data_IF_385745290459
#
_entry.id   IF_385745290459
#
_cell.length_a   1.000
_cell.length_b   1.000
_cell.length_c   1.000
_cell.angle_alpha   90.00
_cell.angle_beta   90.00
_cell.angle_gamma   90.00
#
_symmetry.space_group_name_H-M   'P 1'
#
loop_
_entity.id
_entity.type
_entity.pdbx_description
1 polymer ?
#
# COMPACT_ATOMS: atom_id res chain seq x y z
N UNK A 1 -58.02 53.13 26.38
CA UNK A 1 -57.61 53.02 25.03
C UNK A 1 -55.90 53.07 24.91
N UNK A 2 -55.12 51.72 25.76
CA UNK A 2 -53.89 51.89 26.28
C UNK A 2 -52.94 50.85 25.74
N UNK A 3 -53.79 49.96 24.98
CA UNK A 3 -53.28 48.81 24.43
C UNK A 3 -52.83 48.43 22.74
N UNK A 4 -52.51 49.59 22.26
CA UNK A 4 -52.50 49.96 20.63
C UNK A 4 -50.58 50.35 20.28
N UNK A 5 -49.72 50.68 21.53
CA UNK A 5 -48.74 51.13 21.62
C UNK A 5 -47.63 49.92 22.13
N UNK A 6 -48.20 48.91 22.81
CA UNK A 6 -47.02 48.08 23.22
C UNK A 6 -46.79 46.83 22.14
N UNK A 7 -47.53 46.77 21.35
CA UNK A 7 -47.63 45.47 20.06
C UNK A 7 -46.38 46.54 18.80
N UNK A 8 -45.98 47.58 19.19
CA UNK A 8 -45.21 47.84 18.22
C UNK A 8 -43.65 48.02 18.79
N UNK A 9 -43.45 48.07 19.55
CA UNK A 9 -41.91 48.14 20.34
C UNK A 9 -41.31 47.10 20.13
N UNK A 10 -41.75 45.47 19.89
CA UNK A 10 -41.16 44.28 19.43
C UNK A 10 -40.85 44.32 18.12
N UNK A 11 -41.40 45.45 16.89
CA UNK A 11 -40.61 45.44 15.90
C UNK A 11 -39.12 45.72 15.28
N UNK A 12 -38.18 44.81 15.62
CA UNK A 12 -36.78 45.26 14.98
C UNK A 12 -35.91 46.07 15.80
N UNK A 13 -35.40 45.27 17.17
CA UNK A 13 -34.29 45.48 16.88
C UNK A 13 -33.55 45.24 16.52
N UNK A 14 -33.09 45.57 15.19
CA UNK A 14 -31.68 45.75 14.03
C UNK A 14 -30.75 44.97 15.52
N UNK A 15 -30.12 43.84 15.33
CA UNK A 15 -28.87 43.82 16.23
C UNK A 15 -28.44 45.34 15.72
N UNK A 16 -27.84 45.48 17.04
CA UNK A 16 -27.03 46.97 17.10
C UNK A 16 -26.19 46.60 16.34
N UNK A 17 -25.29 47.11 15.01
CA UNK A 17 -24.04 46.91 14.35
C UNK A 17 -22.91 46.49 14.78
N UNK A 18 -22.58 46.53 16.27
CA UNK A 18 -21.91 45.88 17.06
C UNK A 18 -21.82 44.41 17.44
N UNK A 19 -23.50 43.64 17.40
CA UNK A 19 -23.50 42.44 17.75
C UNK A 19 -23.29 41.36 16.55
N UNK A 20 -23.57 42.07 15.15
CA UNK A 20 -23.36 42.06 13.72
C UNK A 20 -21.85 41.78 13.41
N UNK A 21 -21.42 42.61 13.66
CA UNK A 21 -19.58 43.23 14.22
C UNK A 21 -19.04 42.32 14.70
N UNK A 22 -19.72 41.66 16.02
CA UNK A 22 -19.29 40.55 17.20
C UNK A 22 -19.45 39.03 16.46
N UNK A 23 -20.36 38.75 15.80
CA UNK A 23 -21.15 37.50 15.28
C UNK A 23 -19.98 37.43 13.98
N UNK A 24 -19.63 38.30 13.10
CA UNK A 24 -18.91 38.34 11.68
C UNK A 24 -17.64 38.21 12.28
N UNK A 25 -17.01 38.96 13.36
CA UNK A 25 -15.55 38.71 14.02
C UNK A 25 -14.99 37.17 15.01
N UNK A 26 -16.62 37.04 15.45
CA UNK A 26 -16.34 35.30 15.64
C UNK A 26 -15.76 34.45 14.69
N UNK A 27 -16.94 34.85 13.90
CA UNK A 27 -16.70 33.66 12.68
C UNK A 27 -15.24 33.82 11.59
N UNK A 28 -15.12 35.34 11.89
CA UNK A 28 -13.85 35.55 11.18
C UNK A 28 -12.50 35.02 11.90
N UNK A 29 -12.50 34.91 13.39
CA UNK A 29 -11.57 34.40 14.69
C UNK A 29 -11.86 32.92 14.52
N UNK A 30 -12.79 32.06 14.22
CA UNK A 30 -13.00 30.77 14.16
C UNK A 30 -11.98 30.52 12.54
N UNK A 31 -12.52 30.75 11.70
CA UNK A 31 -12.21 30.47 10.59
C UNK A 31 -10.91 30.55 10.09
N UNK A 32 -10.17 31.59 10.67
CA UNK A 32 -8.65 31.88 11.04
C UNK A 32 -8.34 30.85 11.68
N UNK A 33 -8.61 30.54 13.09
CA UNK A 33 -8.26 29.51 14.34
C UNK A 33 -8.54 28.29 13.68
N UNK A 34 -9.33 28.05 12.29
CA UNK A 34 -9.76 25.91 12.23
C UNK A 34 -8.63 26.35 10.82
N UNK A 35 -8.24 27.21 9.83
CA UNK A 35 -7.37 27.81 9.05
C UNK A 35 -5.59 27.43 9.18
N UNK A 36 -5.48 27.81 10.67
CA UNK A 36 -4.76 27.67 11.58
C UNK A 36 -4.21 26.30 11.66
N UNK A 37 -5.30 25.27 12.37
CA UNK A 37 -5.54 23.82 12.87
C UNK A 37 -5.04 23.28 11.32
N UNK A 38 -6.28 23.51 10.78
CA UNK A 38 -6.40 22.26 9.62
C UNK A 38 -5.51 22.73 8.23
N UNK A 39 -4.77 24.06 7.94
CA UNK A 39 -4.41 24.36 7.04
C UNK A 39 -2.63 23.61 6.80
N UNK A 40 -2.43 23.48 8.18
CA UNK A 40 -0.31 22.90 7.89
C UNK A 40 -0.50 21.25 7.88
N UNK A 41 -2.01 20.88 7.93
CA UNK A 41 -2.62 19.27 7.73
C UNK A 41 -2.01 19.48 6.68
N UNK A 42 -0.95 18.43 6.08
CA UNK A 42 -0.44 18.22 5.18
C UNK A 42 -1.46 17.13 4.26
N UNK A 43 -1.62 17.64 3.23
CA UNK A 43 -3.08 16.96 1.97
C UNK A 43 -2.90 15.83 1.69
N UNK A 44 -2.25 15.09 1.84
CA UNK A 44 -1.66 14.10 1.64
C UNK A 44 -1.48 12.81 2.34
N UNK A 45 -2.09 11.57 1.96
CA UNK A 45 -2.24 10.02 2.94
C UNK A 45 -0.77 10.13 3.56
N UNK A 46 -0.47 10.58 4.51
CA UNK A 46 1.04 9.98 5.46
C UNK A 46 0.72 8.72 5.40
N UNK A 47 -0.20 7.47 5.35
CA UNK A 47 -0.09 6.24 4.94
C UNK A 47 0.38 5.64 3.72
N UNK A 48 0.20 6.70 2.87
CA UNK A 48 0.45 5.92 1.46
C UNK A 48 2.46 6.27 0.97
N UNK A 49 2.59 7.54 1.99
CA UNK A 49 4.01 7.76 2.16
C UNK A 49 5.10 6.90 2.91
N UNK A 50 4.31 6.54 4.08
CA UNK A 50 5.01 5.70 4.59
C UNK A 50 4.78 3.93 3.69
N UNK A 51 3.85 3.77 3.27
CA UNK A 51 3.54 2.56 2.63
C UNK A 51 4.98 2.66 1.48
N UNK A 52 5.08 3.77 0.70
CA UNK A 52 6.22 3.86 -0.37
C UNK A 52 7.38 3.79 0.27
N UNK A 53 8.04 4.66 0.92
CA UNK A 53 8.94 4.31 2.05
C UNK A 53 9.41 3.16 2.50
N UNK A 54 8.61 2.23 2.99
CA UNK A 54 8.53 0.74 3.26
C UNK A 54 9.31 -0.07 1.90
N UNK A 55 8.38 0.24 1.12
CA UNK A 55 8.54 -1.01 -0.14
C UNK A 55 10.12 -0.11 -0.82
N UNK A 56 10.13 1.14 -0.64
CA UNK A 56 12.04 1.70 -0.98
C UNK A 56 13.12 1.21 -0.06
N UNK A 57 12.61 1.11 0.87
CA UNK A 57 13.49 0.17 2.23
C UNK A 57 13.59 -1.13 2.02
N UNK A 58 12.67 -1.58 1.66
CA UNK A 58 12.46 -3.06 1.02
C UNK A 58 13.57 -3.43 0.14
N UNK A 59 13.45 -2.69 -1.46
CA UNK A 59 13.80 -2.63 -2.28
C UNK A 59 15.70 -2.11 -2.37
N UNK A 60 15.73 -1.33 -1.45
CA UNK A 60 16.92 -1.01 -1.52
C UNK A 60 18.14 -2.14 -0.78
N UNK A 61 17.14 -2.26 0.03
CA UNK A 61 17.88 -3.99 1.14
C UNK A 61 18.09 -5.34 0.32
N UNK A 62 16.89 -5.69 -0.73
CA UNK A 62 17.37 -6.32 -1.89
C UNK A 62 18.40 -6.21 -2.96
N UNK A 63 18.88 -4.83 -3.04
CA UNK A 63 19.52 -4.66 -3.92
C UNK A 63 20.75 -4.50 -3.18
N UNK A 64 21.46 -4.16 -2.51
CA UNK A 64 22.05 -4.27 -1.15
C UNK A 64 22.62 -5.68 -1.12
N UNK A 65 21.91 -6.58 -0.54
CA UNK A 65 22.59 -8.08 -0.11
C UNK A 65 22.41 -8.59 -1.74
N UNK A 66 22.08 -8.45 -2.88
CA UNK A 66 22.44 -8.66 -4.06
C UNK A 66 23.41 -8.26 -4.63
N UNK A 67 23.61 -6.88 -4.58
CA UNK A 67 25.22 -5.93 -4.70
C UNK A 67 26.15 -7.04 -3.75
N UNK A 68 25.91 -7.12 -3.08
CA UNK A 68 27.10 -7.85 -1.98
C UNK A 68 27.49 -9.67 -2.33
N UNK A 69 26.62 -10.32 -2.50
CA UNK A 69 26.38 -11.45 -3.10
C UNK A 69 27.11 -11.38 -4.72
N UNK A 70 26.89 -10.46 -5.24
CA UNK A 70 27.90 -10.25 -6.50
C UNK A 70 29.01 -9.76 -6.83
N UNK A 71 29.63 -9.18 -5.60
CA UNK A 71 30.73 -8.36 -5.68
C UNK A 71 31.63 -9.13 -4.41
N UNK A 72 31.27 -10.02 -3.74
CA UNK A 72 32.27 -10.45 -2.83
C UNK A 72 32.51 -12.15 -3.11
N UNK A 73 32.86 -12.87 -1.88
CA UNK A 73 33.06 -14.22 -2.33
C UNK A 73 32.40 -14.85 -0.78
N UNK A 74 31.87 -16.00 -1.09
CA UNK A 74 31.02 -16.56 -0.24
C UNK A 74 30.57 -17.79 -0.62
N UNK A 75 30.06 -18.60 0.08
CA UNK A 75 29.54 -20.11 -0.23
C UNK A 75 28.10 -20.07 -0.44
N UNK A 76 27.79 -20.80 -1.53
CA UNK A 76 26.23 -21.03 -1.83
C UNK A 76 26.12 -22.35 -1.03
N UNK A 77 26.50 -23.55 -1.28
CA UNK A 77 26.34 -25.13 -0.66
C UNK A 77 27.73 -25.17 0.14
N UNK A 78 28.28 -24.85 1.87
CA UNK A 78 29.53 -25.50 1.99
C UNK A 78 29.34 -27.10 2.62
N UNK A 79 28.03 -27.79 2.54
CA UNK A 79 27.81 -29.17 2.85
C UNK A 79 28.69 -29.84 1.05
N UNK A 80 28.23 -29.08 -0.25
CA UNK A 80 28.47 -29.48 -1.11
C UNK A 80 30.12 -28.95 -1.50
N UNK A 81 31.04 -28.29 -0.97
CA UNK A 81 32.14 -27.46 -1.41
C UNK A 81 31.53 -26.58 -2.51
N UNK A 82 30.18 -25.82 -2.44
CA UNK A 82 29.96 -24.91 -4.04
C UNK A 82 30.06 -23.75 -3.44
N UNK A 83 31.21 -22.77 -3.85
CA UNK A 83 31.48 -21.14 -3.56
C UNK A 83 31.27 -20.42 -4.70
N UNK A 84 30.68 -18.59 -4.57
CA UNK A 84 30.36 -17.98 -5.40
C UNK A 84 31.83 -17.33 -5.34
N UNK A 85 31.87 -16.67 -6.57
CA UNK A 85 33.15 -16.07 -6.44
C UNK A 85 32.60 -14.67 -7.53
N UNK A 86 33.00 -13.52 -7.09
CA UNK A 86 32.73 -11.86 -7.32
C UNK A 86 32.27 -12.10 -9.13
N UNK A 87 31.39 -11.33 -9.47
CA UNK A 87 30.71 -11.58 -11.10
C UNK A 87 31.83 -10.87 -12.03
N UNK A 88 33.01 -9.86 -11.53
CA UNK A 88 34.08 -9.22 -12.19
C UNK A 88 35.42 -10.20 -12.47
N UNK A 89 35.46 -11.31 -11.21
CA UNK A 89 36.32 -12.49 -11.65
C UNK A 89 35.54 -13.33 -12.06
N UNK A 90 34.20 -14.05 -11.58
CA UNK A 90 33.45 -14.80 -12.88
C UNK A 90 33.82 -14.39 -14.40
N UNK A 91 33.26 -13.44 -14.77
CA UNK A 91 33.37 -12.78 -16.34
C UNK A 91 34.94 -12.59 -16.66
N UNK A 92 36.13 -12.68 -16.12
CA UNK A 92 37.11 -12.60 -16.59
C UNK A 92 37.65 -13.96 -16.65
N UNK A 93 37.55 -14.94 -15.84
CA UNK A 93 37.39 -16.25 -16.07
C UNK A 93 36.62 -17.45 -16.84
N UNK A 94 35.58 -16.89 -17.20
CA UNK A 94 34.64 -17.15 -18.29
C UNK A 94 35.54 -16.38 -19.79
N UNK A 95 35.43 -15.26 -19.83
CA UNK A 95 36.24 -15.10 -21.15
C UNK A 95 37.49 -15.95 -21.54
N UNK A 96 38.40 -16.03 -20.19
CA UNK A 96 39.66 -16.54 -20.49
C UNK A 96 39.10 -17.70 -20.94
N UNK A 97 38.39 -19.12 -20.32
CA UNK A 97 37.55 -20.45 -20.70
C UNK A 97 36.95 -20.12 -22.25
N UNK A 98 36.13 -19.37 -22.45
CA UNK A 98 35.72 -19.52 -23.55
C UNK A 98 37.02 -18.71 -24.98
N UNK A 99 37.64 -18.15 -24.61
CA UNK A 99 39.01 -17.72 -25.94
C UNK A 99 39.83 -19.46 -25.82
N UNK A 100 39.72 -20.45 -24.61
CA UNK A 100 40.33 -21.44 -25.15
C UNK A 100 39.67 -22.46 -25.77
N UNK A 101 38.23 -22.63 -25.44
CA UNK A 101 37.10 -23.45 -26.70
C UNK A 101 37.17 -23.24 -27.75
N UNK A 102 37.25 -23.98 -28.99
CA UNK A 102 36.57 -23.91 -30.04
C UNK A 102 35.54 -23.73 -30.11
N UNK A 103 35.03 -21.81 -31.13
CA UNK A 103 33.51 -21.67 -30.97
C UNK A 103 32.98 -23.29 -31.54
N UNK A 104 31.35 -23.61 -31.20
CA UNK A 104 30.42 -24.45 -31.87
C UNK A 104 30.07 -24.08 -32.47
N UNK A 105 29.20 -24.56 -33.78
CA UNK A 105 28.33 -24.00 -34.90
C UNK A 105 27.08 -23.60 -33.79
N UNK A 106 26.83 -22.50 -34.42
CA UNK A 106 25.20 -21.95 -33.82
C UNK A 106 24.32 -23.45 -34.37
N UNK A 107 23.31 -23.79 -33.22
CA UNK A 107 22.53 -25.08 -34.01
C UNK A 107 21.69 -24.00 -35.34
N UNK A 108 20.82 -25.57 -35.54
CA UNK A 108 19.61 -24.37 -36.58
C UNK A 108 18.33 -23.85 -35.51
N UNK A 109 18.43 -22.31 -36.05
CA UNK A 109 17.33 -21.49 -35.63
C UNK A 109 16.11 -22.66 -35.35
N UNK A 110 15.17 -22.54 -34.28
CA UNK A 110 14.11 -23.32 -34.44
C UNK A 110 13.11 -22.84 -35.42
N UNK A 111 12.36 -22.88 -36.02
CA UNK A 111 11.40 -22.23 -36.74
C UNK A 111 10.69 -21.69 -35.36
N UNK A 112 10.37 -20.57 -35.24
CA UNK A 112 8.95 -20.34 -34.19
C UNK A 112 8.00 -21.39 -34.58
N UNK A 113 8.00 -22.32 -33.70
CA UNK A 113 6.55 -22.96 -32.49
C UNK A 113 5.27 -21.82 -33.66
N UNK A 114 4.42 -22.17 -34.81
CA UNK A 114 3.35 -21.22 -34.68
C UNK A 114 2.39 -21.41 -33.84
N UNK A 115 2.50 -20.04 -32.68
CA UNK A 115 2.13 -19.24 -31.57
C UNK A 115 0.54 -19.19 -32.10
N UNK A 116 -0.68 -20.62 -32.00
CA UNK A 116 -1.66 -20.86 -32.44
C UNK A 116 -2.46 -19.46 -32.27
N UNK A 117 -2.62 -18.44 -33.15
CA UNK A 117 -3.05 -17.57 -32.73
C UNK A 117 -4.16 -17.27 -31.86
N UNK A 118 -4.19 -17.12 -30.62
CA UNK A 118 -5.18 -16.84 -30.13
C UNK A 118 -5.94 -15.92 -30.86
N UNK A 119 -7.45 -16.60 -31.21
CA UNK A 119 -8.36 -15.90 -32.02
C UNK A 119 -8.36 -14.72 -31.04
N UNK A 120 -8.82 -13.93 -31.71
CA UNK A 120 -9.27 -12.25 -31.20
C UNK A 120 -9.81 -12.55 -29.95
N UNK A 121 -10.07 -12.57 -28.52
CA UNK A 121 -10.50 -12.77 -27.52
C UNK A 121 -11.14 -11.55 -27.53
N UNK A 122 -12.16 -11.20 -28.33
CA UNK A 122 -13.69 -10.95 -28.14
C UNK A 122 -13.99 -11.07 -26.90
N UNK A 123 -13.46 -10.60 -25.88
CA UNK A 123 -13.96 -10.44 -24.42
C UNK A 123 -13.04 -10.23 -23.45
N UNK A 124 -11.92 -9.88 -23.95
CA UNK A 124 -11.35 -8.69 -22.93
C UNK A 124 -12.55 -7.58 -22.27
N UNK A 125 -12.39 -7.75 -21.00
CA UNK A 125 -13.28 -6.26 -20.16
C UNK A 125 -12.81 -5.32 -20.74
N UNK A 126 -13.84 -4.08 -20.83
CA UNK A 126 -13.14 -2.95 -21.33
C UNK A 126 -12.50 -2.49 -19.86
N UNK A 127 -11.39 -1.74 -19.90
CA UNK A 127 -11.11 -1.19 -18.80
C UNK A 127 -11.78 0.07 -18.91
N UNK A 128 -12.72 0.68 -17.90
CA UNK A 128 -13.59 2.10 -17.75
C UNK A 128 -12.30 3.03 -18.29
N UNK A 129 -12.62 3.95 -19.18
CA UNK A 129 -12.60 5.53 -18.99
C UNK A 129 -13.56 6.37 -18.51
N UNK A 130 -13.05 7.78 -18.10
CA UNK A 130 -14.15 8.43 -16.85
C UNK A 130 -15.14 9.35 -18.01
N UNK A 131 -16.22 9.29 -17.48
CA UNK A 131 -17.83 10.29 -17.82
C UNK A 131 -17.98 10.39 -18.83
N UNK A 132 -19.46 9.77 -18.41
CA UNK A 132 -20.92 10.57 -18.82
C UNK A 132 -21.95 9.94 -18.69
N UNK A 133 -22.32 10.93 -17.78
CA UNK A 133 -23.87 10.44 -17.18
C UNK A 133 -24.51 10.70 -17.89
N UNK A 134 -25.85 10.13 -18.74
CA UNK A 134 -26.97 10.14 -17.74
C UNK A 134 -27.71 9.12 -17.49
N UNK A 135 -28.96 8.72 -16.21
CA UNK A 135 -30.24 9.20 -15.87
C UNK A 135 -30.92 7.75 -16.18
N UNK A 136 -31.55 7.05 -16.23
CA UNK A 136 -32.34 7.05 -15.02
C UNK A 136 -32.78 5.28 -14.35
N UNK A 137 -33.40 5.30 -13.74
CA UNK A 137 -34.30 4.17 -12.57
C UNK A 137 -35.47 3.54 -13.28
N UNK A 138 -35.86 2.45 -12.98
CA UNK A 138 -35.90 1.95 -11.92
C UNK A 138 -36.07 0.65 -11.34
N UNK A 139 -35.83 0.33 -9.88
CA UNK A 139 -35.68 -1.17 -9.29
C UNK A 139 -36.66 -2.10 -9.71
N UNK A 140 -35.78 -3.27 -9.44
CA UNK A 140 -36.85 -4.49 -8.88
C UNK A 140 -35.79 -5.42 -8.32
N UNK A 141 -36.21 -5.74 -6.81
CA UNK A 141 -35.23 -6.78 -6.14
C UNK A 141 -34.56 -8.00 -5.98
N UNK A 142 -33.82 -8.94 -5.07
CA UNK A 142 -33.34 -9.78 -5.09
C UNK A 142 -33.11 -10.76 -5.77
N UNK A 143 -31.76 -11.09 -5.42
CA UNK A 143 -31.43 -13.00 -4.17
C UNK A 143 -29.88 -12.63 -4.30
N UNK A 144 -29.44 -12.86 -3.03
CA UNK A 144 -28.80 -13.43 -2.36
C UNK A 144 -27.63 -14.63 -3.03
N UNK A 145 -26.39 -14.58 -3.32
CA UNK A 145 -25.48 -16.08 -4.08
C UNK A 145 -25.33 -16.67 -3.33
N UNK A 146 -25.38 -17.81 -3.07
CA UNK A 146 -25.79 -19.10 -2.56
C UNK A 146 -24.55 -19.21 -1.60
N UNK A 147 -23.67 -19.49 -0.67
CA UNK A 147 -22.75 -20.41 0.27
C UNK A 147 -21.97 -21.67 -0.67
N UNK A 148 -21.02 -21.57 -0.83
CA UNK A 148 -20.14 -22.70 -0.91
C UNK A 148 -18.90 -22.64 -0.47
N UNK A 149 -18.96 -23.53 0.58
CA UNK A 149 -17.97 -24.26 1.18
C UNK A 149 -15.99 -24.16 1.30
N UNK A 150 -16.01 -23.16 2.24
CA UNK A 150 -14.60 -23.01 2.95
C UNK A 150 -14.73 -24.39 3.32
N UNK A 151 -13.48 -24.85 2.73
CA UNK A 151 -12.69 -26.80 3.81
C UNK A 151 -12.49 -25.72 5.22
N UNK A 152 -12.74 -26.66 5.95
CA UNK A 152 -12.46 -26.28 7.36
C UNK A 152 -11.25 -27.42 7.26
N UNK A 153 -10.29 -26.30 8.09
CA UNK A 153 -9.17 -27.39 8.88
C UNK A 153 -8.64 -26.20 9.85
N UNK A 154 -9.61 -26.70 11.22
CA UNK A 154 -9.42 -26.37 12.63
C UNK A 154 -8.05 -26.51 13.21
N UNK A 155 -7.46 -25.72 13.41
CA UNK A 155 -7.06 -26.26 15.32
C UNK A 155 -7.36 -25.10 16.32
N UNK A 156 -8.38 -26.14 17.09
CA UNK A 156 -9.14 -26.48 18.32
C UNK A 156 -7.94 -25.11 19.36
N UNK A 157 -7.86 -24.33 19.83
CA UNK A 157 -7.62 -23.71 21.18
C UNK A 157 -8.11 -24.67 22.53
N UNK A 158 -7.55 -25.53 23.12
CA UNK A 158 -7.96 -26.07 24.56
C UNK A 158 -6.71 -26.54 25.11
N UNK A 159 -5.81 -25.83 26.10
CA UNK A 159 -5.71 -26.44 27.14
C UNK A 159 -4.76 -25.10 28.17
N UNK A 160 -4.90 -25.54 29.48
CA UNK A 160 -4.89 -24.17 30.29
C UNK A 160 -3.91 -24.53 31.64
N UNK A 161 -3.24 -23.68 31.99
CA UNK A 161 -1.11 -23.89 32.93
C UNK A 161 -1.36 -24.90 34.11
N UNK A 162 -0.53 -25.33 34.46
CA UNK A 162 -0.20 -25.39 36.03
C UNK A 162 0.97 -23.95 36.16
N UNK A 163 0.46 -23.44 36.79
CA UNK A 163 1.37 -22.33 38.03
C UNK A 163 2.19 -23.77 38.51
N UNK A 164 3.29 -23.30 39.43
CA UNK A 164 3.93 -22.38 40.29
C UNK A 164 5.34 -22.52 40.66
N UNK A 165 6.21 -21.40 41.22
CA UNK A 165 7.40 -21.16 41.68
C UNK A 165 8.64 -20.34 40.97
N UNK A 166 8.42 -19.64 40.91
CA UNK A 166 10.04 -18.74 41.21
C UNK A 166 10.68 -19.15 43.18
N UNK A 167 11.46 -18.79 43.31
CA UNK A 167 12.55 -17.77 43.04
C UNK A 167 14.29 -18.98 42.88
N UNK A 168 15.03 -17.89 42.45
CA UNK A 168 16.58 -17.65 42.25
C UNK A 168 17.28 -17.68 43.91
N UNK A 169 18.25 -17.54 44.40
CA UNK A 169 19.25 -16.92 43.78
C UNK A 169 20.38 -17.87 43.33
N UNK A 170 21.38 -17.02 42.51
CA UNK A 170 22.69 -17.52 42.06
C UNK A 170 24.33 -17.79 42.67
N UNK A 171 24.75 -18.01 42.20
CA UNK A 171 26.46 -17.76 42.48
C UNK A 171 26.91 -18.58 41.05
N UNK A 172 27.76 -17.48 39.97
CA UNK A 172 29.13 -17.94 39.80
C UNK A 172 30.06 -17.93 40.82
N UNK A 173 31.35 -17.96 40.69
CA UNK A 173 32.14 -18.95 39.47
C UNK A 173 32.27 -20.43 39.73
#
# INVERSE_FOLDING_TARGET
MPEAESLRQVAHSRAPLSTWVGIVLLFALFGIIVLAVIGPAPRGSTYEEKRAKKRMENLKTVRDEAAKALTTYGWIDKKKGIAHIPIDRAMELAAAELAQRKPAPAGPIATPEPQVAAAPASNAPASPAPGASPQTSPAQPAASPPAQTAVLSSPAASQPPPGTASPVPGKTP
#
